data_IF_987170696894
#
_entry.id   IF_987170696894
#
_cell.length_a   1.000
_cell.length_b   1.000
_cell.length_c   1.000
_cell.angle_alpha   90.00
_cell.angle_beta   90.00
_cell.angle_gamma   90.00
#
_symmetry.space_group_name_H-M   'P 1'
#
loop_
_entity.id
_entity.type
_entity.pdbx_description
1 polymer ?
#
# COMPACT_ATOMS: atom_id res chain seq x y z
N UNK A 1 -20.68 -19.23 4.52
CA UNK A 1 -19.91 -18.02 4.88
C UNK A 1 -18.96 -17.48 3.96
N UNK A 2 -18.59 -16.26 3.20
CA UNK A 2 -17.95 -16.10 2.30
C UNK A 2 -16.36 -15.93 3.30
N UNK A 3 -15.40 -16.62 2.89
CA UNK A 3 -14.32 -15.44 3.76
C UNK A 3 -13.76 -14.36 2.97
N UNK A 4 -13.23 -13.62 4.33
CA UNK A 4 -12.58 -12.51 3.77
C UNK A 4 -11.50 -12.23 2.96
N UNK A 5 -11.50 -11.34 2.37
CA UNK A 5 -10.33 -11.15 1.47
C UNK A 5 -9.01 -10.96 2.05
N UNK A 6 -7.79 -11.39 1.13
CA UNK A 6 -6.76 -11.19 2.36
C UNK A 6 -6.06 -10.08 2.07
N UNK A 7 -5.88 -9.13 3.09
CA UNK A 7 -4.99 -7.83 2.85
C UNK A 7 -3.63 -7.86 2.75
N UNK A 8 -2.98 -7.19 1.90
CA UNK A 8 -1.52 -6.76 1.26
C UNK A 8 -1.16 -5.68 1.92
N UNK A 9 -0.05 -5.04 2.40
CA UNK A 9 0.89 -3.68 2.44
C UNK A 9 1.25 -3.91 0.80
N UNK A 10 1.18 -3.24 -0.05
CA UNK A 10 2.11 -2.86 -0.91
C UNK A 10 3.14 -1.76 -0.55
N UNK A 11 3.83 -1.82 0.51
CA UNK A 11 4.54 -0.92 0.71
C UNK A 11 6.18 -1.57 1.45
N UNK A 12 6.77 -0.94 1.93
CA UNK A 12 7.94 -0.99 2.46
C UNK A 12 8.37 -0.57 3.71
N UNK A 13 7.72 0.75 3.99
CA UNK A 13 7.69 1.58 4.70
C UNK A 13 7.24 1.24 5.82
N UNK A 14 8.22 0.60 7.09
CA UNK A 14 7.88 0.62 8.49
C UNK A 14 6.84 1.20 9.19
N UNK A 15 6.69 2.47 8.76
CA UNK A 15 5.94 3.67 9.44
C UNK A 15 4.32 3.00 9.09
N UNK A 16 4.33 3.10 7.95
CA UNK A 16 3.33 2.31 7.11
C UNK A 16 2.92 0.91 7.67
N UNK A 17 3.60 0.16 8.14
CA UNK A 17 3.67 -1.59 8.48
C UNK A 17 3.11 -1.33 10.04
N UNK A 18 3.67 -0.57 10.59
CA UNK A 18 3.10 -0.02 12.17
C UNK A 18 1.93 0.40 12.34
N UNK A 19 1.26 1.09 11.28
CA UNK A 19 0.15 1.83 11.40
C UNK A 19 -1.19 0.97 10.99
N UNK A 20 -0.96 0.38 9.90
CA UNK A 20 -1.49 -0.70 9.27
C UNK A 20 -1.90 -1.89 10.29
N UNK A 21 -0.84 -2.29 11.58
CA UNK A 21 -0.93 -3.24 12.42
C UNK A 21 -2.25 -3.08 13.82
N UNK A 22 -1.93 -1.51 13.61
CA UNK A 22 -2.53 -0.78 14.64
C UNK A 22 -4.51 -1.18 14.53
N UNK A 23 -4.81 -1.61 13.45
CA UNK A 23 -6.42 -1.53 13.07
C UNK A 23 -6.60 -3.20 13.34
N UNK A 24 -5.55 -4.30 13.57
CA UNK A 24 -5.62 -5.58 14.03
C UNK A 24 -6.17 -5.98 12.98
N UNK A 25 -5.94 -5.91 11.59
CA UNK A 25 -6.31 -7.23 10.79
C UNK A 25 -5.04 -7.69 10.38
N UNK A 26 -5.34 -8.87 10.08
CA UNK A 26 -4.16 -9.87 9.10
C UNK A 26 -4.21 -9.69 7.55
N UNK A 27 -2.39 -9.05 7.70
CA UNK A 27 -2.20 -8.59 6.37
C UNK A 27 -0.40 -9.21 6.04
N UNK A 28 -0.13 -9.35 4.92
CA UNK A 28 1.10 -9.48 4.40
C UNK A 28 1.75 -8.31 4.15
N UNK A 29 3.03 -7.90 4.15
CA UNK A 29 3.73 -6.97 3.13
C UNK A 29 4.29 -7.86 2.13
N UNK A 30 4.16 -6.96 1.24
CA UNK A 30 5.20 -7.14 -0.26
C UNK A 30 5.47 -5.83 -0.82
N UNK A 31 6.57 -6.18 -1.32
CA UNK A 31 6.97 -4.50 -2.27
C UNK A 31 6.35 -4.24 -3.54
N UNK A 32 6.16 -3.01 -3.59
CA UNK A 32 5.79 -2.89 -5.16
C UNK A 32 7.09 -2.88 -6.27
N UNK A 33 6.73 -3.52 -7.39
CA UNK A 33 7.48 -3.34 -8.00
C UNK A 33 7.07 -2.13 -9.28
N UNK A 34 6.64 -0.83 -9.30
CA UNK A 34 6.52 0.39 -9.77
C UNK A 34 7.29 1.87 -9.72
N UNK A 35 7.05 2.39 -11.17
CA UNK A 35 8.21 3.34 -11.29
C UNK A 35 7.13 4.55 -11.04
N UNK A 36 7.44 5.06 -10.07
CA UNK A 36 7.21 6.37 -9.16
C UNK A 36 7.13 7.85 -9.89
N UNK A 37 8.01 7.41 -10.86
CA UNK A 37 8.23 8.61 -12.52
C UNK A 37 6.92 9.53 -12.02
N UNK A 38 6.89 11.09 -12.23
CA UNK A 38 5.79 11.27 -12.66
C UNK A 38 5.75 11.54 -14.50
N UNK A 39 4.30 11.36 -14.66
CA UNK A 39 4.20 11.41 -16.67
C UNK A 39 4.46 13.22 -16.70
N UNK A 40 4.64 13.73 -17.68
CA UNK A 40 4.36 14.89 -18.59
C UNK A 40 3.26 15.43 -18.32
N UNK A 41 3.33 16.52 -17.14
CA UNK A 41 2.01 17.88 -17.57
C UNK A 41 1.22 16.98 -15.97
N UNK A 42 1.56 15.91 -15.72
CA UNK A 42 0.49 15.22 -14.34
C UNK A 42 0.72 16.04 -13.16
N UNK A 43 -0.95 16.45 -12.91
CA UNK A 43 -0.65 17.31 -11.64
C UNK A 43 -0.02 16.42 -10.26
N UNK A 44 0.31 17.02 -8.79
CA UNK A 44 0.68 16.36 -7.73
C UNK A 44 -0.47 15.53 -7.14
N UNK A 45 -1.99 15.89 -7.16
CA UNK A 45 -3.34 15.02 -7.03
C UNK A 45 -2.75 13.84 -7.91
N UNK A 46 -2.96 13.72 -8.84
CA UNK A 46 -2.55 12.62 -9.86
C UNK A 46 -1.74 11.37 -9.87
N UNK A 47 -0.56 11.89 -9.40
CA UNK A 47 0.69 11.14 -9.02
C UNK A 47 0.40 10.10 -7.99
N UNK A 48 -0.47 10.52 -6.88
CA UNK A 48 -0.25 9.98 -5.69
C UNK A 48 -1.38 8.88 -5.18
#
# INVERSE_FOLDING_TARGET
MKSAPRIILASTSIYRHDLLSRLGFAFDTQSPTTDEQPLAEEPPEALV
#
